data_IF_129635210955
#
_entry.id   IF_129635210955
#
_cell.length_a   1.000
_cell.length_b   1.000
_cell.length_c   1.000
_cell.angle_alpha   90.00
_cell.angle_beta   90.00
_cell.angle_gamma   90.00
#
_symmetry.space_group_name_H-M   'P 1'
#
loop_
_entity.id
_entity.type
_entity.pdbx_description
1 polymer ?
#
# COMPACT_ATOMS: atom_id res chain seq x y z
N UNK A 1 -65.80 -26.82 16.59
CA UNK A 1 -65.45 -25.53 16.93
C UNK A 1 -64.03 -25.92 17.91
N UNK A 2 -63.27 -25.92 17.34
CA UNK A 2 -61.39 -26.31 18.08
C UNK A 2 -61.83 -25.95 19.36
N UNK A 3 -61.20 -26.34 20.54
CA UNK A 3 -60.90 -26.01 22.33
C UNK A 3 -60.23 -24.95 21.93
N UNK A 4 -60.26 -23.40 22.64
CA UNK A 4 -59.29 -23.04 23.05
C UNK A 4 -57.43 -23.24 23.03
N UNK A 5 -57.73 -24.86 24.11
CA UNK A 5 -56.18 -25.17 24.01
C UNK A 5 -55.39 -25.77 23.01
N UNK A 6 -56.75 -26.56 22.32
CA UNK A 6 -55.33 -26.60 21.15
C UNK A 6 -55.37 -26.20 19.68
N UNK A 7 -55.87 -25.00 20.14
CA UNK A 7 -55.46 -23.80 19.04
C UNK A 7 -54.40 -23.05 19.48
N UNK A 8 -53.75 -23.40 20.99
CA UNK A 8 -52.26 -22.74 21.79
C UNK A 8 -51.35 -23.54 21.07
N UNK A 9 -51.58 -25.01 21.47
CA UNK A 9 -50.44 -25.86 21.21
C UNK A 9 -50.29 -25.82 19.79
N UNK A 10 -51.37 -25.95 18.47
CA UNK A 10 -50.82 -25.98 16.97
C UNK A 10 -49.62 -24.47 16.39
N UNK A 11 -50.02 -23.53 17.39
CA UNK A 11 -49.23 -22.34 17.07
C UNK A 11 -48.04 -22.25 17.72
N UNK A 12 -47.82 -23.20 19.03
CA UNK A 12 -46.54 -23.33 19.33
C UNK A 12 -46.11 -24.40 19.00
N UNK A 13 -46.11 -25.39 18.25
CA UNK A 13 -45.60 -26.63 17.53
C UNK A 13 -45.26 -26.08 15.98
N UNK A 14 -45.84 -24.97 15.53
CA UNK A 14 -45.68 -23.94 14.48
C UNK A 14 -44.06 -23.55 14.67
N UNK A 15 -44.35 -22.25 16.00
CA UNK A 15 -42.99 -21.81 16.17
C UNK A 15 -42.00 -22.44 16.28
N UNK A 16 -42.05 -23.83 17.50
CA UNK A 16 -41.07 -24.48 17.61
C UNK A 16 -40.29 -25.03 15.57
N UNK A 17 -40.96 -24.79 14.90
CA UNK A 17 -40.96 -25.89 13.67
C UNK A 17 -40.26 -24.76 12.77
N UNK A 18 -40.52 -23.38 12.75
CA UNK A 18 -40.20 -22.32 12.14
C UNK A 18 -38.85 -21.67 12.82
N UNK A 19 -38.63 -22.06 14.11
CA UNK A 19 -37.46 -21.95 14.44
C UNK A 19 -36.40 -22.86 14.42
N UNK A 20 -36.40 -24.57 14.34
CA UNK A 20 -35.53 -25.29 13.87
C UNK A 20 -35.23 -25.24 12.71
N UNK A 21 -36.09 -24.85 11.63
CA UNK A 21 -35.80 -24.74 10.20
C UNK A 21 -34.89 -23.07 9.99
N UNK A 22 -35.34 -21.94 11.07
CA UNK A 22 -34.56 -20.84 10.90
C UNK A 22 -33.20 -21.42 11.67
N UNK A 23 -33.04 -21.90 12.62
CA UNK A 23 -31.87 -22.19 13.31
C UNK A 23 -31.14 -23.53 12.02
N UNK A 24 -31.37 -24.40 11.58
CA UNK A 24 -30.69 -25.22 10.53
C UNK A 24 -30.05 -24.31 9.38
N UNK A 25 -31.00 -23.39 8.70
CA UNK A 25 -30.35 -22.48 8.17
C UNK A 25 -29.05 -21.58 8.47
N UNK A 26 -29.54 -21.00 9.45
CA UNK A 26 -28.10 -19.85 10.49
C UNK A 26 -26.92 -21.23 10.23
N UNK A 27 -27.22 -22.51 10.65
CA UNK A 27 -26.29 -23.10 10.77
C UNK A 27 -25.87 -23.69 9.49
N UNK A 28 -26.40 -24.01 8.43
CA UNK A 28 -26.03 -23.87 7.05
C UNK A 28 -25.28 -22.70 6.86
N UNK A 29 -25.61 -21.97 7.32
CA UNK A 29 -24.81 -20.12 6.77
C UNK A 29 -23.65 -20.20 7.52
N UNK A 30 -23.21 -20.21 8.62
CA UNK A 30 -22.31 -20.71 9.28
C UNK A 30 -21.08 -21.48 8.81
N UNK A 31 -21.69 -22.83 8.85
CA UNK A 31 -20.51 -23.88 7.95
C UNK A 31 -20.23 -23.00 6.73
N UNK A 32 -21.17 -22.48 5.70
CA UNK A 32 -20.60 -21.98 4.48
C UNK A 32 -19.40 -20.64 4.96
N UNK A 33 -19.79 -20.40 5.78
CA UNK A 33 -18.90 -18.97 6.33
C UNK A 33 -17.25 -19.91 6.51
N UNK A 34 -17.37 -20.76 7.74
CA UNK A 34 -16.64 -20.98 7.92
C UNK A 34 -15.61 -22.25 7.15
N UNK A 35 -15.83 -22.89 6.03
CA UNK A 35 -15.78 -23.55 5.25
C UNK A 35 -14.56 -22.32 3.97
N UNK A 36 -15.94 -21.17 3.69
CA UNK A 36 -14.92 -19.88 2.96
C UNK A 36 -13.88 -19.58 3.73
N UNK A 37 -13.86 -19.26 4.69
CA UNK A 37 -12.50 -18.52 5.45
C UNK A 37 -10.85 -19.39 5.06
N UNK A 38 -11.70 -20.81 5.78
CA UNK A 38 -10.28 -21.93 5.90
C UNK A 38 -9.87 -22.07 4.52
N UNK A 39 -10.88 -22.25 3.20
CA UNK A 39 -10.87 -22.73 1.90
C UNK A 39 -10.00 -21.31 1.37
N UNK A 40 -10.02 -20.14 1.56
CA UNK A 40 -9.16 -18.81 1.26
C UNK A 40 -8.43 -18.64 2.02
N UNK A 41 -8.13 -19.10 3.28
CA UNK A 41 -6.81 -18.94 3.68
C UNK A 41 -5.79 -20.04 3.34
N UNK A 42 -6.24 -20.98 2.65
CA UNK A 42 -5.40 -21.91 1.86
C UNK A 42 -4.84 -21.28 0.54
N UNK A 43 -5.61 -20.59 0.24
CA UNK A 43 -5.24 -19.83 -1.29
C UNK A 43 -4.62 -18.69 -0.77
N UNK A 44 -4.59 -17.77 0.28
CA UNK A 44 -4.46 -16.54 0.90
C UNK A 44 -2.44 -17.01 0.81
N UNK A 45 -2.23 -18.13 1.74
CA UNK A 45 -0.74 -18.41 2.30
C UNK A 45 -0.10 -19.28 1.12
N UNK A 46 -0.46 -19.35 -0.38
CA UNK A 46 0.08 -19.92 -1.22
C UNK A 46 0.41 -18.53 -2.07
N UNK A 47 -0.04 -17.39 -1.80
CA UNK A 47 0.34 -15.86 -2.80
C UNK A 47 1.58 -15.50 -2.22
N UNK A 48 2.56 -15.51 -3.38
CA UNK A 48 4.24 -14.87 -3.17
C UNK A 48 4.09 -13.18 -3.36
N UNK A 49 3.45 -12.71 -3.43
CA UNK A 49 2.85 -11.58 -3.29
C UNK A 49 2.35 -11.07 -2.30
N UNK A 50 1.05 -11.65 -1.34
CA UNK A 50 0.39 -11.97 -0.33
C UNK A 50 1.64 -12.01 1.06
N UNK A 51 2.31 -13.21 0.72
CA UNK A 51 3.46 -13.49 1.63
C UNK A 51 4.58 -12.34 1.92
N UNK A 52 5.07 -12.09 0.85
CA UNK A 52 5.72 -10.80 0.94
C UNK A 52 5.51 -9.83 1.35
N UNK A 53 4.51 -9.28 1.35
CA UNK A 53 3.87 -7.91 1.97
C UNK A 53 3.40 -8.06 3.53
N UNK A 54 3.25 -9.29 4.06
CA UNK A 54 2.91 -9.84 5.49
C UNK A 54 4.53 -10.05 6.12
N UNK A 55 5.30 -10.71 5.11
CA UNK A 55 6.92 -10.01 6.07
C UNK A 55 7.37 -8.89 6.08
N UNK A 56 6.98 -8.31 4.69
CA UNK A 56 7.36 -6.96 5.40
C UNK A 56 7.06 -6.00 6.06
N UNK A 57 5.62 -6.09 6.42
CA UNK A 57 4.72 -5.34 7.63
C UNK A 57 5.55 -5.88 8.74
N UNK A 58 5.80 -7.21 9.10
CA UNK A 58 6.15 -7.72 10.06
C UNK A 58 7.77 -7.45 10.20
N UNK A 59 8.56 -7.20 9.39
CA UNK A 59 9.98 -6.92 9.80
C UNK A 59 9.60 -5.65 9.69
N UNK A 60 9.03 -4.84 9.94
CA UNK A 60 8.57 -3.27 9.92
C UNK A 60 8.33 -2.95 11.26
N UNK A 61 7.59 -3.90 11.64
CA UNK A 61 6.92 -4.10 13.07
C UNK A 61 8.19 -4.78 14.07
N UNK A 62 9.03 -5.33 13.81
CA UNK A 62 9.99 -6.02 14.36
C UNK A 62 11.06 -5.02 14.60
N UNK A 63 11.56 -3.82 13.71
CA UNK A 63 12.15 -2.31 13.91
C UNK A 63 12.19 -1.80 15.26
N UNK A 64 13.37 -1.68 15.77
CA UNK A 64 13.34 -1.53 16.91
C UNK A 64 14.85 -0.54 16.72
N UNK A 65 14.83 0.91 17.58
CA UNK A 65 16.11 1.43 17.32
C UNK A 65 16.85 0.83 18.08
N UNK A 66 18.18 1.14 17.85
CA UNK A 66 19.42 0.67 17.94
C UNK A 66 20.77 1.57 17.73
N UNK A 67 21.44 1.72 18.72
CA UNK A 67 22.81 2.66 18.95
C UNK A 67 23.81 2.54 17.93
N UNK A 68 23.62 0.74 17.59
CA UNK A 68 25.02 0.19 16.94
C UNK A 68 24.68 0.62 15.28
N UNK A 69 23.26 0.72 15.22
CA UNK A 69 23.05 0.81 13.27
C UNK A 69 22.02 1.61 13.30
N UNK A 70 22.03 2.41 12.40
CA UNK A 70 20.80 3.54 11.92
C UNK A 70 19.70 1.94 11.13
N UNK A 71 18.29 2.30 11.64
CA UNK A 71 17.28 1.31 10.74
C UNK A 71 16.58 1.87 10.03
N UNK A 72 16.40 1.68 8.69
CA UNK A 72 15.73 2.31 7.81
C UNK A 72 14.66 1.60 7.27
N UNK A 73 13.18 2.20 7.61
CA UNK A 73 12.44 1.92 6.40
C UNK A 73 11.99 2.14 5.44
N UNK A 74 12.73 1.23 3.95
CA UNK A 74 12.00 2.00 2.84
C UNK A 74 10.58 1.20 2.39
N UNK A 75 9.40 2.44 2.43
CA UNK A 75 8.24 2.21 2.29
C UNK A 75 7.32 2.52 1.53
N UNK A 76 6.37 2.38 0.86
CA UNK A 76 5.96 2.68 -0.78
C UNK A 76 4.86 1.72 -1.28
N UNK A 77 4.55 2.13 -2.92
CA UNK A 77 3.87 1.28 -3.32
C UNK A 77 4.53 0.21 -4.22
N UNK A 78 3.94 -0.39 -5.70
CA UNK A 78 4.22 -0.97 -6.29
C UNK A 78 5.80 -0.33 -6.94
N UNK A 79 5.90 0.94 -6.81
CA UNK A 79 7.49 1.38 -6.90
C UNK A 79 8.46 1.33 -6.38
N UNK A 80 8.47 0.86 -4.64
CA UNK A 80 9.27 0.68 -4.06
C UNK A 80 9.28 -1.09 -3.96
N UNK A 81 8.27 -1.48 -3.90
CA UNK A 81 8.07 -3.52 -3.71
C UNK A 81 9.15 -4.35 -5.59
N UNK A 82 8.97 -3.28 -6.48
CA UNK A 82 9.32 -3.56 -7.48
C UNK A 82 11.02 -2.66 -8.22
N UNK A 83 10.77 -1.37 -7.71
CA UNK A 83 11.83 -0.70 -7.81
C UNK A 83 13.11 -0.84 -7.22
N UNK A 84 13.05 -0.59 -5.68
CA UNK A 84 14.24 -1.16 -4.68
C UNK A 84 14.56 -2.79 -4.30
N UNK A 85 15.51 -2.85 -4.65
CA UNK A 85 16.00 -4.12 -4.10
C UNK A 85 16.89 -3.94 -2.75
N UNK A 86 16.36 -4.53 -2.11
CA UNK A 86 16.86 -4.41 -0.34
C UNK A 86 18.26 -5.37 -0.59
N UNK A 87 18.68 -5.74 -0.87
CA UNK A 87 19.88 -6.85 -0.71
C UNK A 87 20.83 -5.78 -1.34
N UNK A 88 20.72 -4.83 -2.90
CA UNK A 88 22.11 -3.82 -2.98
C UNK A 88 21.83 -2.46 -2.71
N UNK A 89 20.70 -2.29 -2.10
CA UNK A 89 20.35 -0.87 -1.44
C UNK A 89 21.24 -1.12 -0.02
N UNK A 90 21.32 -2.29 0.84
CA UNK A 90 22.36 -2.68 1.83
C UNK A 90 23.44 -2.72 1.75
N UNK A 91 23.91 -3.62 0.76
CA UNK A 91 25.09 -3.61 0.21
C UNK A 91 25.90 -1.92 0.36
N UNK A 92 25.22 -1.37 -1.09
CA UNK A 92 25.58 0.14 -0.92
C UNK A 92 25.69 0.61 0.25
N UNK A 93 24.84 0.94 1.26
CA UNK A 93 24.77 1.56 2.58
C UNK A 93 25.80 0.90 3.66
N UNK A 94 26.11 0.07 3.84
CA UNK A 94 27.19 -1.04 4.60
C UNK A 94 26.41 -1.29 5.90
N UNK A 95 27.66 -1.57 6.70
CA UNK A 95 27.26 -2.47 7.94
C UNK A 95 26.77 -0.67 9.11
N UNK A 96 26.45 -0.36 8.94
CA UNK A 96 26.38 0.93 9.82
C UNK A 96 24.87 0.84 10.04
N UNK A 97 24.14 0.53 8.64
CA UNK A 97 22.24 1.11 8.38
C UNK A 97 21.89 -0.77 8.25
N UNK A 98 20.34 -0.81 8.55
CA UNK A 98 19.57 -1.75 8.66
C UNK A 98 18.56 -1.38 7.98
N UNK A 99 18.71 -1.95 6.53
CA UNK A 99 17.55 -1.55 5.82
C UNK A 99 16.38 -2.60 5.77
N UNK A 100 15.68 -2.06 6.08
CA UNK A 100 13.83 -3.15 5.73
C UNK A 100 13.31 -2.25 4.81
N UNK A 101 12.54 -2.93 4.09
CA UNK A 101 11.52 -2.49 2.83
C UNK A 101 9.92 -3.12 3.05
N UNK A 102 9.47 -2.53 2.69
CA UNK A 102 7.89 -2.54 2.68
C UNK A 102 7.13 -1.80 2.24
N UNK A 103 7.01 -2.34 0.94
CA UNK A 103 6.48 -2.52 -0.66
C UNK A 103 5.04 -2.79 -0.58
N UNK A 104 3.66 -2.19 -0.47
CA UNK A 104 2.36 -2.97 -0.88
C UNK A 104 2.20 -2.19 -2.28
N UNK A 105 1.88 -3.09 -3.27
CA UNK A 105 1.49 -3.08 -4.83
C UNK A 105 -0.09 -2.51 -4.27
N UNK A 106 0.10 -1.20 -5.39
CA UNK A 106 -1.63 -0.91 -5.64
C UNK A 106 -1.55 0.21 -4.61
N UNK A 107 -1.09 0.06 -3.52
CA UNK A 107 -1.37 1.42 -2.45
C UNK A 107 -1.12 2.65 -2.93
N UNK A 108 -2.49 3.35 -2.05
CA UNK A 108 -2.39 4.97 -2.23
C UNK A 108 -2.00 5.77 -1.09
N UNK A 109 -1.55 7.08 -1.34
CA UNK A 109 -0.83 8.12 -0.50
C UNK A 109 -1.65 7.70 1.29
N UNK A 110 -3.56 7.63 1.22
CA UNK A 110 -3.92 7.36 2.49
C UNK A 110 -3.73 5.90 3.16
N UNK A 111 -3.92 5.20 2.68
CA UNK A 111 -3.28 3.82 2.42
C UNK A 111 -2.37 3.75 3.29
N UNK A 112 -0.53 4.46 2.83
CA UNK A 112 0.22 4.95 3.69
C UNK A 112 0.25 5.69 4.83
N UNK A 113 -0.39 6.48 4.92
CA UNK A 113 -0.57 8.13 5.86
C UNK A 113 -0.87 7.21 6.92
N UNK A 114 -2.38 6.28 7.40
CA UNK A 114 -2.91 5.87 8.15
C UNK A 114 -2.13 4.57 8.40
N UNK A 115 -0.70 3.64 7.63
CA UNK A 115 -0.50 2.68 7.59
C UNK A 115 0.93 3.00 8.70
N UNK A 116 1.92 4.05 8.34
CA UNK A 116 2.84 4.55 8.80
C UNK A 116 2.29 5.05 10.41
N UNK A 117 1.22 5.74 10.50
CA UNK A 117 0.71 6.11 11.87
C UNK A 117 0.01 4.73 12.54
N UNK A 118 -0.08 3.54 11.76
CA UNK A 118 -0.52 2.43 12.84
C UNK A 118 1.26 1.48 13.16
N UNK A 119 1.45 1.64 12.16
CA UNK A 119 3.21 0.91 12.43
C UNK A 119 3.98 1.63 13.98
N UNK A 120 3.95 2.72 13.70
CA UNK A 120 4.32 3.69 14.85
C UNK A 120 3.83 3.59 16.21
N UNK A 121 2.43 3.29 16.55
CA UNK A 121 2.07 2.93 17.57
C UNK A 121 1.78 1.86 17.84
N UNK A 122 2.09 0.60 16.76
CA UNK A 122 2.37 -0.68 17.30
C UNK A 122 3.80 -1.06 17.85
N UNK A 123 4.73 0.39 18.15
CA UNK A 123 6.12 -0.06 18.35
C UNK A 123 6.39 -0.23 17.17
N UNK A 124 7.03 -0.01 16.16
CA UNK A 124 8.15 0.22 14.77
C UNK A 124 8.62 1.02 15.48
N UNK A 125 10.09 1.66 15.33
CA UNK A 125 10.89 2.16 16.22
C UNK A 125 12.12 2.34 14.46
N UNK A 126 11.70 2.78 13.63
CA UNK A 126 13.14 3.45 12.55
C UNK A 126 13.65 4.48 12.79
N UNK A 127 14.85 4.39 12.73
CA UNK A 127 15.74 6.48 12.59
C UNK A 127 14.80 7.32 11.53
N UNK A 128 14.88 6.19 10.53
CA UNK A 128 14.70 7.11 8.82
C UNK A 128 13.29 6.16 8.15
N UNK A 129 12.59 6.94 7.89
CA UNK A 129 11.61 6.55 6.72
C UNK A 129 11.87 7.13 5.57
N UNK A 130 11.99 6.03 4.75
CA UNK A 130 12.24 6.57 3.18
C UNK A 130 11.28 5.93 2.58
N UNK A 131 10.41 7.10 2.36
CA UNK A 131 8.96 6.96 1.61
C UNK A 131 8.73 7.35 -0.18
N UNK A 132 8.17 6.49 -0.60
CA UNK A 132 7.87 6.77 -2.07
C UNK A 132 6.13 6.14 -2.66
N UNK A 133 6.05 6.94 -3.43
CA UNK A 133 5.01 7.01 -4.00
C UNK A 133 4.90 7.94 -5.30
N UNK A 134 4.34 8.06 -6.85
CA UNK A 134 5.00 8.67 -7.96
C UNK A 134 3.75 10.14 -7.73
N UNK A 135 4.62 11.02 -8.20
CA UNK A 135 4.29 12.56 -8.21
C UNK A 135 2.48 12.80 -8.48
N UNK A 136 2.36 11.84 -9.32
CA UNK A 136 0.84 12.04 -9.79
C UNK A 136 -0.45 11.33 -8.76
N UNK A 137 0.55 9.88 -8.34
CA UNK A 137 -0.31 9.54 -7.17
C UNK A 137 -0.55 10.33 -6.02
N UNK A 138 0.09 11.00 -5.26
CA UNK A 138 0.52 12.29 -4.13
C UNK A 138 -1.10 13.37 -4.40
N UNK A 139 -0.85 13.12 -5.93
CA UNK A 139 -1.94 14.31 -6.54
C UNK A 139 -3.59 13.44 -6.64
N UNK A 140 -3.96 12.44 -6.37
CA UNK A 140 -5.15 11.60 -7.00
C UNK A 140 -5.64 11.56 -5.71
N UNK A 141 -7.15 12.03 -5.82
CA UNK A 141 -8.25 11.91 -4.72
C UNK A 141 -8.30 11.14 -3.76
N UNK A 142 -8.18 11.27 -2.36
CA UNK A 142 -8.55 9.77 -1.61
C UNK A 142 -9.72 8.73 -2.31
N UNK A 143 -9.42 7.67 -2.53
CA UNK A 143 -10.12 6.57 -3.28
C UNK A 143 -9.87 5.54 -2.10
N UNK A 144 -10.98 4.94 -1.87
CA UNK A 144 -11.74 3.33 -0.67
C UNK A 144 -10.58 2.33 -1.50
N UNK A 145 -9.30 2.00 -1.25
CA UNK A 145 -8.34 0.86 -2.26
C UNK A 145 -8.87 0.04 -1.53
N UNK A 146 -9.46 -1.22 -2.32
CA UNK A 146 -9.33 -2.75 -2.21
C UNK A 146 -8.09 -3.31 -1.73
N UNK A 147 -6.93 -3.40 -1.24
CA UNK A 147 -5.95 -3.79 -1.07
C UNK A 147 -5.40 -4.02 0.37
N UNK A 148 -4.42 -5.09 1.07
CA UNK A 148 -4.30 -5.50 1.93
C UNK A 148 -3.88 -4.47 3.00
N UNK A 149 -5.05 -3.40 3.79
CA UNK A 149 -5.07 -2.73 4.50
C UNK A 149 -5.34 -3.47 5.61
N UNK A 150 -5.52 -4.79 5.82
CA UNK A 150 -6.07 -5.63 7.20
C UNK A 150 -4.45 -5.40 7.94
N UNK A 151 -3.37 -5.68 7.35
CA UNK A 151 -2.36 -5.43 7.56
C UNK A 151 -1.71 -4.65 7.95
N UNK A 152 -2.42 -3.31 7.39
CA UNK A 152 -1.30 -2.03 7.72
C UNK A 152 -1.88 -1.22 8.62
N UNK A 153 -3.56 -1.49 8.86
CA UNK A 153 -4.29 -0.18 9.32
C UNK A 153 -4.47 -1.46 10.45
N UNK A 154 -4.45 -0.42 12.17
CA UNK A 154 -5.48 -1.18 12.97
C UNK A 154 -6.84 -0.83 12.97
N UNK A 155 -8.00 -1.29 14.02
CA UNK A 155 -9.12 -1.13 13.37
C UNK A 155 -9.76 0.80 14.06
N UNK A 156 -8.45 1.60 14.88
CA UNK A 156 -9.01 2.90 14.96
C UNK A 156 -8.48 3.34 13.79
N UNK A 157 -7.76 3.10 12.93
CA UNK A 157 -7.03 3.74 11.88
C UNK A 157 -8.38 4.08 10.59
N UNK A 158 -9.21 2.25 10.60
CA UNK A 158 -9.93 2.28 9.62
C UNK A 158 -11.12 3.29 10.10
N UNK A 159 -11.92 3.82 11.79
CA UNK A 159 -12.59 4.02 11.89
C UNK A 159 -11.95 5.73 11.83
N UNK A 160 -10.91 6.19 11.90
CA UNK A 160 -10.20 7.29 11.54
C UNK A 160 -10.72 8.06 10.01
N UNK A 161 -10.24 7.25 9.44
CA UNK A 161 -10.59 7.29 7.67
C UNK A 161 -11.92 6.84 7.42
N UNK A 162 -12.67 6.67 7.69
CA UNK A 162 -13.86 6.54 7.79
C UNK A 162 -14.41 7.92 8.14
N UNK A 163 -14.16 8.60 8.89
CA UNK A 163 -14.85 9.62 9.54
C UNK A 163 -14.17 10.84 8.93
N UNK A 164 -12.82 10.79 8.63
CA UNK A 164 -12.10 11.70 7.71
C UNK A 164 -12.64 11.74 6.16
N UNK A 165 -12.81 10.76 5.66
CA UNK A 165 -13.31 11.15 4.21
C UNK A 165 -14.83 10.73 4.23
N UNK A 166 -16.01 10.78 5.20
CA UNK A 166 -17.13 11.29 5.36
C UNK A 166 -17.75 9.65 4.26
N UNK A 167 -17.26 8.63 4.43
CA UNK A 167 -17.67 7.56 3.72
C UNK A 167 -18.98 7.31 3.96
N UNK A 168 -19.83 5.96 3.62
CA UNK A 168 -20.62 5.48 3.68
C UNK A 168 -20.33 4.56 4.85
N UNK A 169 -21.53 3.89 6.15
CA UNK A 169 -21.44 3.08 6.63
C UNK A 169 -21.24 1.57 5.88
N UNK A 170 -21.58 1.42 4.83
CA UNK A 170 -21.32 0.10 4.14
C UNK A 170 -20.32 0.19 3.68
N UNK A 171 -19.59 1.30 3.04
CA UNK A 171 -17.69 1.12 3.48
C UNK A 171 -17.54 0.82 4.25
N UNK A 172 -17.63 1.48 6.01
CA UNK A 172 -16.98 0.81 6.75
C UNK A 172 -16.82 -0.48 7.00
N UNK A 173 -18.24 -0.96 6.87
CA UNK A 173 -19.06 -2.05 6.94
C UNK A 173 -17.74 -3.11 6.08
N UNK A 174 -17.47 -2.67 5.49
CA UNK A 174 -16.64 -3.64 4.08
C UNK A 174 -15.21 -3.62 4.51
N UNK A 175 -14.41 -2.22 4.90
CA UNK A 175 -13.25 -1.87 5.37
C UNK A 175 -13.17 -2.71 6.52
N UNK A 176 -14.02 -3.58 7.28
CA UNK A 176 -14.01 -3.80 8.35
C UNK A 176 -14.57 -5.26 8.62
N UNK A 177 -15.04 -5.62 7.41
CA UNK A 177 -14.96 -7.22 7.29
C UNK A 177 -13.68 -7.44 6.87
N UNK A 178 -12.81 -7.06 5.98
CA UNK A 178 -11.73 -7.13 5.42
C UNK A 178 -10.60 -6.98 5.89
N UNK A 179 -10.62 -6.71 7.17
CA UNK A 179 -9.77 -6.28 7.87
C UNK A 179 -9.84 -7.56 9.08
N UNK A 180 -11.18 -7.98 9.11
CA UNK A 180 -10.83 -8.94 10.41
C UNK A 180 -11.32 -10.79 9.71
N UNK A 181 -11.52 -10.62 8.11
CA UNK A 181 -11.64 -11.64 7.21
C UNK A 181 -10.88 -11.85 5.86
N UNK A 182 -10.35 -13.31 6.28
CA UNK A 182 -9.34 -13.41 5.18
C UNK A 182 -10.31 -13.59 3.67
N UNK A 183 -11.37 -13.88 3.63
CA UNK A 183 -12.17 -14.55 3.32
C UNK A 183 -13.27 -13.24 2.52
N UNK A 184 -13.50 -12.22 3.14
CA UNK A 184 -14.29 -10.73 2.65
C UNK A 184 -12.81 -10.24 1.84
N UNK A 185 -11.46 -10.28 2.51
CA UNK A 185 -10.00 -9.92 2.07
C UNK A 185 -10.07 -10.28 0.49
N UNK A 186 -9.90 -11.51 0.22
CA UNK A 186 -9.81 -12.30 -0.87
C UNK A 186 -10.87 -11.89 -1.98
N UNK A 187 -12.42 -11.41 -1.54
CA UNK A 187 -13.54 -11.67 -2.24
C UNK A 187 -13.26 -10.75 -3.79
N UNK A 188 -12.78 -9.82 -3.81
CA UNK A 188 -12.53 -9.43 -5.14
C UNK A 188 -11.43 -10.38 -5.77
N UNK A 189 -10.56 -11.20 -5.32
CA UNK A 189 -9.40 -12.19 -6.07
C UNK A 189 -10.34 -12.71 -6.47
N UNK A 190 -10.86 -13.98 -5.84
CA UNK A 190 -11.96 -14.91 -5.78
C UNK A 190 -12.73 -14.57 -6.92
N UNK A 191 -13.34 -13.43 -7.26
CA UNK A 191 -14.31 -12.93 -8.33
C UNK A 191 -13.73 -12.91 -9.18
N UNK A 192 -12.81 -12.22 -9.41
CA UNK A 192 -11.48 -12.13 -10.70
C UNK A 192 -11.05 -13.49 -11.28
N UNK A 193 -10.77 -14.51 -10.42
CA UNK A 193 -10.81 -16.01 -10.95
C UNK A 193 -11.98 -16.75 -11.31
N UNK A 194 -12.94 -16.31 -10.79
CA UNK A 194 -14.29 -17.08 -10.91
C UNK A 194 -14.72 -16.60 -12.55
N UNK A 195 -14.32 -15.37 -13.07
CA UNK A 195 -14.74 -14.57 -13.83
C UNK A 195 -13.70 -15.33 -14.78
N UNK A 196 -12.49 -15.07 -14.52
CA UNK A 196 -11.91 -15.56 -15.94
C UNK A 196 -12.38 -17.10 -16.04
N UNK A 197 -12.76 -17.50 -15.92
CA UNK A 197 -13.37 -18.94 -15.78
C UNK A 197 -14.25 -18.71 -16.54
N UNK A 198 -15.17 -18.02 -17.21
CA UNK A 198 -16.23 -17.67 -18.01
C UNK A 198 -15.54 -17.24 -19.49
N UNK A 199 -16.22 -17.91 -20.72
CA UNK A 199 -15.65 -17.71 -21.86
C UNK A 199 -15.78 -16.32 -22.36
N UNK A 200 -14.79 -15.53 -23.00
CA UNK A 200 -15.03 -13.75 -23.42
C UNK A 200 -15.16 -12.88 -22.68
N UNK A 201 -14.99 -13.29 -20.95
CA UNK A 201 -14.57 -12.31 -19.63
C UNK A 201 -13.57 -11.27 -20.07
N UNK A 202 -12.29 -11.59 -20.62
CA UNK A 202 -11.50 -10.79 -21.02
C UNK A 202 -12.15 -9.81 -21.95
N UNK A 203 -12.71 -9.98 -22.97
CA UNK A 203 -13.40 -9.10 -24.59
C UNK A 203 -14.12 -8.08 -23.50
N UNK A 204 -15.02 -8.75 -22.69
CA UNK A 204 -16.01 -7.86 -22.27
C UNK A 204 -15.65 -6.56 -21.16
N UNK A 205 -14.79 -7.47 -20.72
CA UNK A 205 -14.00 -6.09 -19.74
C UNK A 205 -12.81 -4.98 -20.42
N UNK A 206 -12.28 -5.85 -20.99
CA UNK A 206 -11.49 -4.63 -22.12
C UNK A 206 -12.67 -3.50 -22.82
N UNK A 207 -13.32 -4.15 -23.62
CA UNK A 207 -14.94 -3.04 -24.06
C UNK A 207 -15.68 -2.31 -22.93
N UNK A 208 -15.29 -2.47 -21.37
CA UNK A 208 -15.82 -2.17 -20.44
C UNK A 208 -15.01 -0.93 -20.13
N UNK A 209 -13.65 -1.14 -19.60
CA UNK A 209 -12.51 -0.40 -19.60
C UNK A 209 -12.65 0.88 -20.38
N UNK A 210 -12.22 0.51 -21.57
CA UNK A 210 -12.69 1.67 -23.15
C UNK A 210 -13.52 2.24 -22.89
N UNK A 211 -14.75 2.59 -22.23
CA UNK A 211 -15.86 2.59 -22.19
C UNK A 211 -16.34 3.82 -21.09
N UNK A 212 -15.29 3.11 -20.01
CA UNK A 212 -15.28 3.89 -18.51
C UNK A 212 -14.30 4.36 -18.77
N UNK A 213 -13.40 4.70 -19.10
CA UNK A 213 -12.44 5.33 -19.44
C UNK A 213 -12.78 7.12 -18.62
N UNK A 214 -12.00 7.22 -17.41
CA UNK A 214 -12.82 8.73 -16.85
C UNK A 214 -11.93 9.47 -17.61
N UNK A 215 -13.25 10.64 -17.76
CA UNK A 215 -12.80 12.03 -18.28
C UNK A 215 -11.41 12.20 -17.57
N UNK A 216 -10.23 12.72 -18.34
CA UNK A 216 -9.26 12.77 -17.24
C UNK A 216 -9.30 14.49 -16.67
N UNK A 217 -9.35 14.62 -15.77
CA UNK A 217 -9.89 15.90 -14.70
C UNK A 217 -8.44 16.82 -14.93
N UNK A 218 -8.29 17.78 -15.91
CA UNK A 218 -7.28 18.61 -15.73
C UNK A 218 -6.40 18.21 -15.07
N UNK A 219 -4.98 18.20 -15.38
CA UNK A 219 -4.12 17.87 -13.77
C UNK A 219 -4.21 19.54 -13.22
N UNK A 220 -4.37 19.21 -11.89
CA UNK A 220 -4.40 20.53 -10.69
C UNK A 220 -3.01 21.61 -11.92
N UNK A 221 -3.66 22.80 -11.73
CA UNK A 221 -2.54 23.80 -12.07
C UNK A 221 -0.91 23.95 -10.57
N UNK A 222 0.14 23.77 -10.96
CA UNK A 222 1.14 23.73 -10.73
C UNK A 222 1.16 24.06 -9.06
N UNK A 223 0.49 25.32 -8.73
CA UNK A 223 0.78 26.36 -7.70
C UNK A 223 -0.65 25.53 -6.75
N UNK A 224 -1.61 24.78 -7.16
CA UNK A 224 -2.70 23.78 -6.57
C UNK A 224 -2.05 22.42 -6.49
N UNK A 225 -1.16 21.83 -7.18
CA UNK A 225 -0.11 20.58 -7.01
C UNK A 225 0.25 21.05 -5.89
N UNK A 226 1.46 22.04 -5.68
CA UNK A 226 2.49 22.39 -4.96
C UNK A 226 1.58 22.24 -2.87
N UNK A 227 0.52 22.87 -3.33
CA UNK A 227 -0.08 22.67 -1.96
C UNK A 227 -0.88 21.81 -1.52
N UNK A 228 -1.14 20.83 -2.53
CA UNK A 228 -1.71 19.89 -2.20
C UNK A 228 -0.70 18.60 -1.48
N UNK A 229 0.56 18.86 -2.17
CA UNK A 229 2.35 18.26 -2.21
C UNK A 229 2.44 18.74 -0.47
N UNK A 230 2.52 19.70 -0.16
CA UNK A 230 2.68 20.39 1.03
C UNK A 230 2.13 20.03 2.43
N UNK A 231 0.36 19.61 1.90
CA UNK A 231 -0.20 18.91 3.17
C UNK A 231 0.30 17.65 2.98
N UNK A 232 0.16 16.96 1.78
CA UNK A 232 0.01 15.33 2.26
C UNK A 232 1.59 15.06 2.63
N UNK A 233 2.83 15.62 2.30
CA UNK A 233 3.95 15.55 3.28
C UNK A 233 4.05 15.51 4.24
N UNK A 234 3.13 16.78 4.84
CA UNK A 234 3.27 17.15 6.07
C UNK A 234 2.98 16.27 6.96
N UNK A 235 1.72 15.70 6.15
CA UNK A 235 0.36 14.51 6.98
C UNK A 235 1.07 13.35 7.40
N UNK A 236 1.71 13.01 6.40
CA UNK A 236 2.95 11.53 6.48
C UNK A 236 3.89 11.93 7.12
N UNK A 237 4.54 12.83 7.54
CA UNK A 237 5.82 13.30 8.12
C UNK A 237 5.37 13.70 9.84
N UNK A 238 4.10 13.62 10.00
CA UNK A 238 3.41 13.93 10.93
C UNK A 238 2.98 12.07 11.30
N UNK A 239 2.56 11.69 10.77
CA UNK A 239 1.92 10.01 10.99
C UNK A 239 3.89 9.38 11.22
N UNK A 240 4.86 9.40 10.69
CA UNK A 240 6.42 8.63 11.35
C UNK A 240 6.53 9.28 12.47
N UNK A 241 5.60 10.05 13.62
CA UNK A 241 6.02 10.89 15.05
C UNK A 241 7.40 11.16 15.11
N UNK A 242 7.76 11.88 16.19
CA UNK A 242 9.04 12.83 16.23
C UNK A 242 10.09 12.44 16.08
N UNK A 243 10.26 11.01 16.46
CA UNK A 243 11.81 10.42 16.30
C UNK A 243 12.27 10.25 15.10
N UNK A 244 11.66 9.64 14.21
CA UNK A 244 11.61 9.08 13.16
C UNK A 244 12.36 10.65 12.01
N UNK A 245 13.32 10.80 11.13
CA UNK A 245 13.62 11.48 9.94
C UNK A 245 12.95 10.65 8.86
N UNK A 246 11.67 11.48 8.77
CA UNK A 246 11.15 11.67 7.03
C UNK A 246 11.81 12.29 5.73
N UNK A 247 12.05 11.00 4.91
CA UNK A 247 12.38 11.24 3.67
C UNK A 247 11.90 10.67 2.54
N UNK A 248 12.11 11.79 1.46
CA UNK A 248 10.84 11.67 0.71
C UNK A 248 12.27 10.83 -0.64
N UNK A 249 11.92 9.74 -1.15
CA UNK A 249 12.27 8.91 -2.37
C UNK A 249 11.82 9.18 -3.69
N UNK A 250 12.12 9.54 -5.07
CA UNK A 250 11.69 9.78 -6.08
C UNK A 250 12.04 8.49 -6.91
N UNK A 251 11.26 7.39 -6.92
CA UNK A 251 11.21 6.39 -7.97
C UNK A 251 11.08 6.65 -9.34
N UNK A 252 12.01 6.54 -10.24
CA UNK A 252 11.33 7.38 -11.97
C UNK A 252 10.50 5.99 -12.74
N UNK A 253 9.53 6.61 -12.87
CA UNK A 253 8.12 5.71 -13.91
C UNK A 253 8.36 5.76 -15.03
N UNK A 254 9.06 6.54 -15.96
CA UNK A 254 9.13 6.71 -17.21
C UNK A 254 7.71 8.04 -17.90
N UNK A 255 6.92 8.08 -17.00
CA UNK A 255 6.08 9.15 -17.13
C UNK A 255 6.02 10.82 -17.06
N UNK A 256 5.69 10.69 -18.30
CA UNK A 256 5.83 12.57 -18.69
C UNK A 256 4.83 13.14 -17.58
N UNK A 257 4.06 13.06 -16.84
CA UNK A 257 2.90 13.60 -16.22
C UNK A 257 3.54 13.53 -14.66
N UNK A 258 4.60 12.53 -14.08
CA UNK A 258 5.17 12.20 -13.32
C UNK A 258 5.84 13.48 -13.24
N UNK A 259 7.41 13.56 -14.27
CA UNK A 259 8.07 14.39 -14.88
C UNK A 259 7.91 15.96 -14.41
N UNK A 260 6.40 16.22 -14.92
CA UNK A 260 5.83 17.67 -15.07
C UNK A 260 6.02 18.02 -13.48
N UNK A 261 5.06 17.13 -12.64
CA UNK A 261 5.06 17.06 -11.14
C UNK A 261 6.24 17.03 -10.04
N UNK A 262 7.24 16.12 -10.55
CA UNK A 262 8.64 16.40 -10.16
C UNK A 262 8.85 17.35 -9.25
N UNK A 263 9.17 18.56 -9.85
CA UNK A 263 9.62 20.30 -9.50
C UNK A 263 8.78 20.25 -8.55
N UNK A 264 7.34 20.88 -8.70
CA UNK A 264 6.70 21.25 -7.53
C UNK A 264 6.90 19.83 -6.15
N UNK A 265 6.85 18.69 -6.70
CA UNK A 265 7.15 17.94 -5.16
C UNK A 265 8.25 18.33 -4.07
N UNK A 266 9.19 18.28 -4.77
CA UNK A 266 10.64 18.92 -4.45
C UNK A 266 10.45 20.30 -3.67
N UNK A 267 9.71 20.96 -4.60
CA UNK A 267 9.78 22.60 -3.95
C UNK A 267 8.63 21.91 -2.86
N UNK A 268 7.65 21.31 -2.67
CA UNK A 268 6.87 21.17 -1.38
C UNK A 268 7.73 20.32 -0.39
N UNK A 269 8.76 19.33 -0.82
CA UNK A 269 9.59 18.97 0.47
C UNK A 269 10.60 19.67 0.75
N UNK A 270 11.22 20.20 -0.32
CA UNK A 270 11.85 21.63 0.89
C UNK A 270 11.35 22.54 1.55
N UNK A 271 10.31 22.98 1.25
CA UNK A 271 9.73 23.88 2.20
C UNK A 271 9.23 22.73 3.73
N UNK A 272 8.89 21.68 3.75
CA UNK A 272 8.90 21.05 4.98
C UNK A 272 10.63 20.98 5.30
N UNK A 273 11.43 21.52 4.93
CA UNK A 273 13.16 20.54 5.77
C UNK A 273 13.14 18.70 5.37
N UNK A 274 11.81 18.28 4.73
CA UNK A 274 12.00 17.02 4.24
C UNK A 274 13.47 16.87 3.13
N UNK A 275 14.22 15.68 3.41
CA UNK A 275 15.06 15.53 2.56
C UNK A 275 14.67 15.09 1.09
N UNK A 276 15.18 15.00 -0.36
CA UNK A 276 14.67 14.49 -1.08
C UNK A 276 15.89 13.33 -1.31
N UNK A 277 15.55 12.30 -1.69
CA UNK A 277 16.62 11.27 -2.49
C UNK A 277 16.21 10.85 -3.46
N UNK A 278 16.22 11.00 -4.59
CA UNK A 278 16.44 11.37 -6.09
C UNK A 278 17.57 11.50 -6.95
N UNK A 279 18.37 10.01 -7.16
CA UNK A 279 19.09 10.06 -7.74
C UNK A 279 19.53 9.90 -9.20
N UNK A 280 18.10 9.73 -10.05
CA UNK A 280 17.72 9.92 -11.28
C UNK A 280 16.70 10.84 -11.09
N UNK A 281 16.52 11.81 -12.33
CA UNK A 281 15.70 12.24 -12.68
C UNK A 281 14.40 11.64 -14.03
N UNK A 282 13.04 11.59 -13.41
CA UNK A 282 12.24 11.22 -14.37
C UNK A 282 12.10 10.51 -15.53
N UNK A 283 13.36 11.39 -16.63
CA UNK A 283 13.04 10.99 -18.21
C UNK A 283 14.50 11.45 -18.34
N UNK A 284 15.40 10.53 -17.38
CA UNK A 284 17.11 10.58 -17.31
C UNK A 284 17.37 8.95 -18.33
N UNK A 285 16.38 7.95 -17.88
CA UNK A 285 16.11 6.41 -18.30
C UNK A 285 15.59 6.41 -19.43
N UNK A 286 16.17 5.50 -20.22
CA UNK A 286 16.11 4.90 -21.00
C UNK A 286 14.74 3.93 -21.05
N UNK A 287 14.04 3.81 -21.87
CA UNK A 287 12.62 2.90 -21.99
C UNK A 287 13.07 1.54 -21.86
N UNK A 288 13.65 0.94 -22.37
CA UNK A 288 14.98 -0.04 -21.80
C UNK A 288 14.72 -0.57 -20.37
N UNK A 289 14.80 -0.04 -19.50
CA UNK A 289 14.94 -0.16 -17.99
C UNK A 289 13.83 -0.23 -17.46
N UNK A 290 12.13 -0.12 -18.03
CA UNK A 290 11.04 -0.44 -17.36
C UNK A 290 10.94 -1.22 -18.19
N UNK A 291 9.62 -1.96 -17.45
CA UNK A 291 8.74 -3.33 -18.16
C UNK A 291 8.24 -3.27 -18.73
N UNK A 292 7.51 -4.36 -19.23
CA UNK A 292 6.07 -4.04 -20.41
C UNK A 292 5.43 -3.34 -20.15
N UNK A 293 5.23 -2.96 -18.92
CA UNK A 293 4.04 -1.98 -18.84
C UNK A 293 4.56 -0.84 -19.03
N UNK A 294 5.76 -0.19 -19.22
CA UNK A 294 6.52 1.34 -19.09
C UNK A 294 6.28 2.24 -18.23
N UNK A 295 6.10 1.68 -17.02
CA UNK A 295 5.78 2.00 -15.82
C UNK A 295 6.96 1.51 -14.47
N UNK A 296 6.88 0.31 -14.37
CA UNK A 296 7.55 -0.36 -13.20
C UNK A 296 9.36 -0.44 -13.75
N UNK A 297 10.43 -0.56 -13.00
CA UNK A 297 11.78 -0.60 -13.17
C UNK A 297 12.10 -1.93 -13.12
N UNK A 298 12.48 -2.45 -14.39
CA UNK A 298 12.89 -3.71 -14.88
C UNK A 298 13.80 -4.24 -13.23
N UNK A 299 14.24 -5.92 -13.69
CA UNK A 299 15.14 -5.96 -12.28
C UNK A 299 16.31 -5.69 -12.37
N UNK A 300 17.21 -5.36 -13.39
CA UNK A 300 18.33 -4.40 -14.06
C UNK A 300 18.25 -3.36 -13.04
N UNK A 301 17.53 -2.80 -13.74
CA UNK A 301 17.64 -0.91 -13.37
C UNK A 301 17.16 -0.88 -12.13
N UNK A 302 16.25 -1.73 -11.33
CA UNK A 302 16.21 -1.53 -9.57
C UNK A 302 17.18 -2.25 -9.13
N UNK A 303 18.07 -3.00 -9.27
CA UNK A 303 19.78 -3.07 -9.05
C UNK A 303 20.54 -1.90 -8.96
N UNK A 304 20.04 -1.04 -10.25
CA UNK A 304 20.88 -0.12 -10.43
C UNK A 304 20.73 1.14 -9.58
N UNK A 305 19.79 1.04 -9.48
CA UNK A 305 18.86 2.08 -8.81
C UNK A 305 18.91 1.96 -7.79
N UNK A 306 19.24 0.95 -6.75
CA UNK A 306 19.31 0.86 -5.16
C UNK A 306 20.28 1.50 -5.11
N UNK A 307 21.36 1.31 -5.46
CA UNK A 307 22.94 1.40 -5.43
C UNK A 307 22.93 2.90 -5.70
N UNK A 308 22.12 3.75 -6.69
CA UNK A 308 22.69 5.16 -6.77
C UNK A 308 21.58 5.62 -5.24
N UNK A 309 20.69 5.20 -5.02
CA UNK A 309 20.00 5.48 -3.89
C UNK A 309 20.55 5.36 -2.48
N UNK A 310 21.18 4.30 -2.21
CA UNK A 310 22.33 4.31 -1.50
C UNK A 310 23.31 4.61 -1.46
N UNK A 311 24.05 5.40 -2.35
CA UNK A 311 24.87 6.53 -2.26
C UNK A 311 24.60 7.53 -1.91
N UNK A 312 23.18 8.25 -2.59
CA UNK A 312 22.54 9.57 -2.52
C UNK A 312 22.33 9.56 -0.95
N UNK A 313 21.85 8.55 -0.28
CA UNK A 313 21.41 8.39 1.20
C UNK A 313 22.54 8.49 1.80
N UNK A 314 24.00 7.78 1.53
CA UNK A 314 25.28 8.08 2.48
C UNK A 314 25.71 8.89 2.43
N UNK A 315 25.60 9.52 1.19
CA UNK A 315 25.76 11.44 1.00
C UNK A 315 25.03 11.99 2.36
N UNK A 316 24.00 11.97 2.47
CA UNK A 316 23.02 13.06 3.08
C UNK A 316 23.62 12.35 4.99
N UNK A 317 23.76 11.05 5.09
CA UNK A 317 23.52 10.72 6.10
C UNK A 317 24.97 10.38 6.72
N UNK A 318 26.13 10.76 5.89
CA UNK A 318 27.23 11.26 6.25
C UNK A 318 27.61 12.72 5.83
N UNK A 319 27.00 13.31 6.48
CA UNK A 319 28.25 14.82 6.20
C UNK A 319 29.29 14.77 6.51
N UNK A 320 29.80 14.98 5.30
CA UNK A 320 31.70 15.61 4.99
C UNK A 320 32.35 15.05 6.33
N UNK A 321 32.77 14.19 6.08
CA UNK A 321 34.55 13.16 6.44
C UNK A 321 35.41 12.16 5.64
N UNK A 322 34.71 11.65 4.46
CA UNK A 322 35.53 10.88 3.54
C UNK A 322 35.14 11.30 1.91
N UNK A 323 35.75 12.12 1.19
CA UNK A 323 35.38 12.39 -0.24
C UNK A 323 36.40 10.68 -0.96
N UNK A 324 35.34 10.06 -1.65
CA UNK A 324 36.15 8.82 -2.51
C UNK A 324 35.44 9.56 -3.54
N UNK A 325 36.40 9.93 -4.55
CA UNK A 325 35.86 10.20 -5.82
C UNK A 325 35.37 9.25 -6.77
N UNK A 326 34.49 9.46 -6.98
CA UNK A 326 33.48 8.77 -8.33
C UNK A 326 33.74 9.36 -9.50
N UNK A 327 34.75 8.96 -10.23
CA UNK A 327 35.22 9.06 -11.83
C UNK A 327 34.94 7.86 -12.60
N UNK A 328 34.14 6.48 -11.68
CA UNK A 328 34.67 5.44 -12.66
C UNK A 328 33.23 4.71 -12.67
N UNK A 329 31.89 5.05 -13.15
CA UNK A 329 30.88 4.61 -13.23
C UNK A 329 29.95 4.83 -14.40
N UNK A 330 30.36 6.32 -15.17
CA UNK A 330 29.52 6.61 -16.04
C UNK A 330 30.68 6.50 -17.54
N UNK A 331 30.70 5.32 -17.82
CA UNK A 331 30.98 4.74 -18.97
C UNK A 331 30.60 2.93 -19.02
N UNK A 332 29.75 1.92 -19.36
CA UNK A 332 29.48 1.43 -19.88
C UNK A 332 27.38 0.82 -19.86
#
# INVERSE_FOLDING_TARGET
>A
MPTPVAMLSAKDLEAKSSLRRLSGLLLCILIMLILGELGTGRIHDQRRVTLTIEDGVRDALAIRHRDTRLQILVSGNSLVFEGISKPFLQQGLGGEFQVHTMGIPGSTFDDWRYGLASLFKRGSQPDIVLFSISPTQFLRPPAVTSLPLSQLWGTREIVSYFREQHLSLSTLSNLLLEHYSVFFYMRNTIRIYVRKAIPGYEVMVQQWAEAAAPALNPAPHQAEAKAIFLTRLRQIQIACGPRARFFLLIVPTGQLDDAREEAALKAAAYELGITVVAPVGEQQWPVGRFQSDKYHLNAEAARVFSLLVAADLARVLRPQGLQVSLSAVAKD
#
